data_IF_474048431761
#
_entry.id   IF_474048431761
#
_cell.length_a   1.000
_cell.length_b   1.000
_cell.length_c   1.000
_cell.angle_alpha   90.00
_cell.angle_beta   90.00
_cell.angle_gamma   90.00
#
_symmetry.space_group_name_H-M   'P 1'
#
loop_
_entity.id
_entity.type
_entity.pdbx_description
1 polymer ?
#
# COMPACT_ATOMS: atom_id res chain seq x y z
N UNK A 1 -6.06 -3.78 34.07
CA UNK A 1 -4.46 -3.57 33.47
C UNK A 1 -5.45 -4.64 32.52
N UNK A 2 -5.62 -3.99 31.13
CA UNK A 2 -5.85 -4.78 30.20
C UNK A 2 -5.36 -5.03 29.16
N UNK A 3 -4.71 -6.33 28.64
CA UNK A 3 -3.60 -6.66 27.40
C UNK A 3 -4.51 -5.55 26.42
N UNK A 4 -3.14 -5.46 25.85
CA UNK A 4 -3.15 -5.12 24.43
C UNK A 4 -2.79 -6.05 23.52
N UNK A 5 -4.47 -6.64 22.94
CA UNK A 5 -4.37 -7.13 22.12
C UNK A 5 -3.66 -6.73 20.88
N UNK A 6 -2.53 -7.75 20.90
CA UNK A 6 -1.73 -7.93 19.28
C UNK A 6 -3.01 -8.76 18.33
N UNK A 7 -3.72 -7.65 17.57
CA UNK A 7 -4.56 -8.12 16.20
C UNK A 7 -3.52 -8.41 15.43
N UNK A 8 -2.89 -9.79 15.44
CA UNK A 8 -1.99 -10.19 14.35
C UNK A 8 -3.01 -11.26 13.46
N UNK A 9 -3.58 -10.35 12.02
CA UNK A 9 -4.15 -10.40 11.11
C UNK A 9 -3.56 -11.19 10.15
N UNK A 10 -2.93 -12.78 9.71
CA UNK A 10 -2.52 -13.31 8.60
C UNK A 10 -3.38 -13.38 7.71
N UNK A 11 -3.51 -13.28 6.78
CA UNK A 11 -3.56 -14.46 5.68
C UNK A 11 -3.66 -13.52 4.37
N UNK A 12 -3.85 -14.81 3.33
CA UNK A 12 -3.53 -14.05 1.87
C UNK A 12 -2.23 -13.85 1.20
N UNK A 13 -1.30 -14.83 1.38
CA UNK A 13 -0.03 -15.10 0.59
C UNK A 13 -0.13 -14.91 -1.13
N UNK A 14 -0.53 -13.88 -1.55
CA UNK A 14 -0.53 -13.64 -3.24
C UNK A 14 1.02 -12.99 -2.91
N UNK A 15 1.93 -13.37 -3.96
CA UNK A 15 3.52 -12.86 -3.41
C UNK A 15 3.38 -11.05 -3.01
N UNK A 16 3.37 -10.62 -1.82
CA UNK A 16 3.42 -9.38 -1.92
C UNK A 16 4.95 -8.54 -1.80
N UNK A 17 5.14 -7.72 -2.58
CA UNK A 17 6.32 -7.02 -2.79
C UNK A 17 6.24 -5.85 -1.87
N UNK A 18 7.75 -5.82 -1.41
CA UNK A 18 7.74 -4.24 -0.30
C UNK A 18 8.25 -3.17 -0.97
N UNK A 19 7.94 -2.16 -0.47
CA UNK A 19 8.67 -0.98 -1.33
C UNK A 19 7.77 0.09 -0.04
N UNK A 20 8.44 1.72 -0.59
CA UNK A 20 8.03 2.80 -0.04
C UNK A 20 7.35 3.80 -0.89
N UNK A 21 6.56 4.37 -0.39
CA UNK A 21 5.66 4.55 -0.71
C UNK A 21 6.39 6.47 -1.03
N UNK A 22 6.28 6.90 -2.69
CA UNK A 22 7.00 7.94 -2.84
C UNK A 22 6.47 8.93 -2.75
N UNK A 23 4.81 9.09 -2.76
CA UNK A 23 3.94 10.26 -2.67
C UNK A 23 2.93 9.66 -3.01
N UNK A 24 1.95 9.97 -1.80
CA UNK A 24 0.45 9.73 -2.60
C UNK A 24 -0.60 10.73 -2.50
N UNK A 25 -1.29 11.44 -3.84
CA UNK A 25 -2.00 12.33 -3.02
C UNK A 25 -3.71 12.05 -2.92
N UNK A 26 -4.05 11.87 -1.82
CA UNK A 26 -5.43 11.87 -1.51
C UNK A 26 -6.64 12.42 -1.40
N UNK A 27 -6.65 13.55 -2.19
CA UNK A 27 -7.11 14.35 -2.96
C UNK A 27 -7.72 13.77 -4.23
N UNK A 28 -6.60 13.00 -4.93
CA UNK A 28 -6.94 12.70 -6.13
C UNK A 28 -6.72 11.56 -6.61
N UNK A 29 -6.67 10.49 -5.39
CA UNK A 29 -6.63 9.10 -5.06
C UNK A 29 -5.77 8.36 -5.81
N UNK A 30 -4.79 8.72 -5.88
CA UNK A 30 -3.10 7.96 -6.67
C UNK A 30 -1.95 8.38 -6.23
N UNK A 31 -0.79 7.77 -6.30
CA UNK A 31 0.05 7.82 -6.14
C UNK A 31 1.19 6.98 -7.02
N UNK A 32 2.38 7.05 -5.85
CA UNK A 32 3.28 6.59 -6.76
C UNK A 32 4.04 5.29 -5.25
N UNK A 33 4.56 3.73 -5.81
CA UNK A 33 5.76 3.07 -4.63
C UNK A 33 6.50 2.76 -5.36
N UNK A 34 7.37 3.41 -4.41
CA UNK A 34 9.28 2.60 -4.94
C UNK A 34 9.63 1.52 -4.71
N UNK A 35 9.69 0.33 -5.49
CA UNK A 35 10.10 -0.84 -5.11
C UNK A 35 11.56 -1.24 -4.21
N UNK A 36 11.01 -1.92 -3.10
CA UNK A 36 12.42 -2.06 -2.03
C UNK A 36 13.98 -3.00 -3.17
N UNK A 37 13.35 -3.80 -3.70
CA UNK A 37 14.22 -4.16 -5.04
C UNK A 37 14.95 -3.45 -5.61
N UNK A 38 14.28 -2.12 -5.80
CA UNK A 38 14.30 -1.10 -6.76
C UNK A 38 13.59 -1.26 -8.44
N UNK A 39 13.63 -0.46 -9.31
CA UNK A 39 13.01 -0.56 -10.63
C UNK A 39 12.29 0.95 -10.88
N UNK A 40 11.35 0.80 -11.67
CA UNK A 40 10.55 1.72 -11.96
C UNK A 40 9.38 1.77 -10.99
N UNK A 41 9.00 2.90 -10.72
CA UNK A 41 7.93 3.59 -10.02
C UNK A 41 6.81 2.85 -10.08
N UNK A 42 5.81 2.11 -9.13
CA UNK A 42 4.90 1.23 -9.53
C UNK A 42 3.32 2.28 -8.91
N UNK A 43 2.74 2.55 -9.83
CA UNK A 43 1.46 3.20 -10.17
C UNK A 43 0.77 2.84 -9.12
N UNK A 44 -0.07 3.25 -8.01
CA UNK A 44 -0.80 3.03 -7.29
C UNK A 44 -2.06 3.92 -7.57
N UNK A 45 -3.17 3.10 -7.48
CA UNK A 45 -4.96 3.91 -7.21
C UNK A 45 -5.27 3.73 -5.97
N UNK A 46 -6.10 4.67 -5.46
CA UNK A 46 -6.74 4.52 -4.01
C UNK A 46 -7.64 3.16 -3.66
N UNK A 47 -8.44 2.75 -5.29
CA UNK A 47 -9.52 1.50 -5.24
C UNK A 47 -7.97 -0.10 -4.99
N UNK A 48 -6.71 -0.11 -5.34
CA UNK A 48 -6.20 -0.66 -5.15
C UNK A 48 -5.84 -0.89 -3.63
N UNK A 49 -5.88 -0.12 -2.74
CA UNK A 49 -5.63 0.19 -1.01
C UNK A 49 -6.59 -0.43 -0.16
N UNK A 50 -6.27 -1.80 0.26
CA UNK A 50 -7.08 -2.42 1.44
C UNK A 50 -7.39 -1.70 2.42
N UNK A 51 -8.56 -0.86 2.87
CA UNK A 51 -8.74 -0.13 4.08
C UNK A 51 -10.11 0.86 3.94
N UNK A 52 -10.62 0.16 5.40
CA UNK A 52 -12.06 0.01 5.26
C UNK A 52 -12.50 1.85 5.45
N UNK A 53 -11.06 2.48 5.51
CA UNK A 53 -11.76 3.70 5.85
C UNK A 53 -11.21 4.84 4.88
N UNK A 54 -10.49 5.95 4.90
CA UNK A 54 -9.52 6.46 4.24
C UNK A 54 -8.55 5.79 3.98
N UNK A 55 -8.64 5.68 2.05
CA UNK A 55 -7.53 4.96 1.44
C UNK A 55 -6.56 5.88 1.05
N UNK A 56 -5.91 6.00 2.41
CA UNK A 56 -4.11 6.98 1.85
C UNK A 56 -3.28 6.29 2.11
N UNK A 57 -1.85 7.13 1.84
CA UNK A 57 -0.81 6.35 2.19
C UNK A 57 0.48 7.65 2.56
N UNK A 58 0.78 7.85 3.76
CA UNK A 58 2.09 8.54 3.89
C UNK A 58 2.90 8.27 2.72
N UNK A 59 3.50 9.56 2.41
CA UNK A 59 4.70 9.67 1.67
C UNK A 59 6.17 9.07 2.71
N UNK A 60 6.61 8.27 2.41
CA UNK A 60 7.99 8.02 2.87
C UNK A 60 7.47 6.50 3.83
N UNK A 61 6.57 6.35 3.32
CA UNK A 61 5.56 4.97 4.67
C UNK A 61 6.14 4.09 3.90
N UNK A 62 6.79 2.59 4.63
CA UNK A 62 6.80 1.23 4.10
C UNK A 62 5.50 0.62 3.34
N UNK A 63 5.18 0.03 2.63
CA UNK A 63 3.67 -0.64 2.23
C UNK A 63 4.16 -2.02 1.58
N UNK A 64 3.15 -2.91 1.55
CA UNK A 64 3.73 -4.35 0.89
C UNK A 64 1.90 -4.21 -0.09
N UNK A 65 2.43 -4.19 -1.26
CA UNK A 65 1.11 -4.34 -2.44
C UNK A 65 1.63 -5.58 -3.19
N UNK A 66 0.75 -6.14 -3.96
CA UNK A 66 1.11 -7.16 -5.67
C UNK A 66 1.16 -6.05 -6.35
N UNK A 67 2.25 -6.86 -7.28
CA UNK A 67 1.96 -6.28 -9.07
C UNK A 67 1.09 -6.88 -9.69
N UNK A 68 0.85 -6.03 -10.60
CA UNK A 68 -0.18 -6.78 -11.69
C UNK A 68 0.06 -6.22 -13.26
N UNK A 69 0.18 -6.55 -13.82
CA UNK A 69 0.66 -6.40 -15.78
C UNK A 69 -1.24 -6.16 -15.78
N UNK A 70 -0.95 -4.97 -16.30
CA UNK A 70 -2.36 -4.86 -16.66
C UNK A 70 -2.74 -4.79 -18.21
N UNK A 71 -4.12 -4.85 -18.83
CA UNK A 71 -3.56 -5.00 -20.70
C UNK A 71 -3.37 -4.62 -21.17
N UNK A 72 -2.62 -3.23 -20.53
CA UNK A 72 -2.23 -2.24 -21.03
C UNK A 72 -0.22 -2.40 -21.08
N UNK A 73 0.03 -3.62 -20.70
CA UNK A 73 1.67 -3.82 -20.33
C UNK A 73 2.60 -3.05 -19.12
N UNK A 74 1.78 -2.28 -18.45
CA UNK A 74 2.00 -1.87 -17.53
C UNK A 74 1.68 -2.83 -16.02
N UNK A 75 3.11 -2.09 -15.41
CA UNK A 75 2.93 -2.53 -13.58
C UNK A 75 2.26 -1.79 -13.11
N UNK A 76 1.28 -2.21 -11.98
CA UNK A 76 0.13 -1.95 -11.28
C UNK A 76 0.19 -2.38 -10.01
N UNK A 77 0.34 -1.44 -8.97
CA UNK A 77 -0.14 -1.91 -7.60
C UNK A 77 -1.28 -2.43 -7.38
N UNK A 78 -1.57 -3.78 -6.31
CA UNK A 78 -2.76 -4.09 -6.47
C UNK A 78 -2.43 -4.71 -4.83
N UNK A 79 -4.15 -4.77 -4.03
CA UNK A 79 -4.15 -5.15 -2.84
C UNK A 79 -3.05 -4.36 -1.63
N UNK A 80 -2.57 -3.29 -2.21
CA UNK A 80 -2.00 -2.44 -1.09
C UNK A 80 -2.78 -2.44 0.58
N UNK A 81 -1.29 -2.46 1.21
CA UNK A 81 -1.70 -3.03 2.54
C UNK A 81 -0.68 -2.12 3.56
N UNK A 82 -0.19 -2.03 4.68
CA UNK A 82 0.64 -1.78 5.60
C UNK A 82 1.46 -3.14 5.82
N UNK A 83 2.46 -2.99 6.58
CA UNK A 83 3.31 -3.81 6.61
C UNK A 83 3.09 -5.02 8.17
N UNK A 84 3.01 -6.15 7.12
CA UNK A 84 2.23 -7.06 8.14
C UNK A 84 0.59 -7.55 8.06
N UNK A 85 0.07 -7.27 7.23
CA UNK A 85 -1.29 -6.94 7.02
C UNK A 85 -2.10 -5.41 8.13
N UNK A 86 -1.60 -4.67 8.52
CA UNK A 86 -1.69 -3.99 9.11
C UNK A 86 -2.40 -2.66 8.63
N UNK A 87 -3.68 -1.71 9.07
CA UNK A 87 -3.77 -0.44 8.25
C UNK A 87 -2.79 0.11 7.72
N UNK A 88 -2.78 0.95 6.17
CA UNK A 88 -1.92 1.22 6.10
C UNK A 88 -1.85 3.15 6.97
N UNK A 89 -0.77 3.06 6.82
CA UNK A 89 -0.09 4.67 7.75
C UNK A 89 -1.01 5.50 6.71
N UNK A 90 -2.14 6.39 7.74
CA UNK A 90 -2.82 7.36 6.59
C UNK A 90 -2.16 8.56 6.54
N UNK A 91 -1.77 9.15 5.30
CA UNK A 91 -1.18 10.61 5.16
C UNK A 91 -1.98 11.32 6.24
N UNK A 92 -1.39 12.27 6.64
CA UNK A 92 -1.99 13.65 7.57
C UNK A 92 -3.19 14.56 6.44
N UNK A 93 -4.40 14.65 6.73
CA UNK A 93 -5.09 15.48 5.78
C UNK A 93 -4.42 17.11 5.72
N UNK A 94 -4.16 17.31 4.37
CA UNK A 94 -3.39 18.23 4.77
C UNK A 94 -4.30 18.90 3.24
#
# INVERSE_FOLDING_TARGET
>A
MALRRLSSVAMAATAKNAGTVKWFNATKGFGFITPSEGGEDIFVHQTAIKSDGFRSLADGASVEYATETANDGRLRAIDVTGPGGSVPEAAPRR
#
